data_IF_735277148896
#
_entry.id   IF_735277148896
#
_cell.length_a   1.000
_cell.length_b   1.000
_cell.length_c   1.000
_cell.angle_alpha   90.00
_cell.angle_beta   90.00
_cell.angle_gamma   90.00
#
_symmetry.space_group_name_H-M   'P 1'
#
loop_
_entity.id
_entity.type
_entity.pdbx_description
1 polymer ?
#
# COMPACT_ATOMS: atom_id res chain seq x y z
N UNK A 1 8.52 -8.47 0.43
CA UNK A 1 8.12 -7.95 -0.80
C UNK A 1 8.51 -9.02 -2.25
N UNK A 2 8.00 -8.65 -3.17
CA UNK A 2 7.75 -9.10 -4.33
C UNK A 2 7.30 -8.10 -5.87
N UNK A 3 8.33 -7.52 -6.33
CA UNK A 3 8.21 -6.48 -7.12
C UNK A 3 7.03 -7.04 -8.00
N UNK A 4 7.50 -7.98 -8.65
CA UNK A 4 6.63 -8.79 -9.95
C UNK A 4 5.44 -9.25 -9.59
N UNK A 5 5.24 -9.35 -8.04
CA UNK A 5 3.85 -9.94 -7.79
C UNK A 5 2.66 -8.65 -7.66
N UNK A 6 3.21 -7.53 -7.54
CA UNK A 6 2.71 -6.72 -6.69
C UNK A 6 2.18 -6.92 -5.33
N UNK A 7 3.44 -7.69 -4.89
CA UNK A 7 3.01 -7.91 -3.19
C UNK A 7 4.26 -6.73 -2.54
N UNK A 8 3.81 -5.44 -2.09
CA UNK A 8 4.51 -4.05 -2.31
C UNK A 8 4.83 -4.15 -0.60
N UNK A 9 3.70 -4.72 0.22
CA UNK A 9 4.14 -4.38 1.43
C UNK A 9 4.56 -5.98 1.91
N UNK A 10 5.62 -5.79 3.24
CA UNK A 10 5.89 -6.81 4.05
C UNK A 10 4.79 -7.07 5.20
N UNK A 11 4.23 -5.83 5.83
CA UNK A 11 3.46 -6.04 6.81
C UNK A 11 2.67 -4.50 7.14
N UNK A 12 1.69 -4.88 7.54
CA UNK A 12 0.57 -3.73 7.80
C UNK A 12 1.37 -4.19 9.79
N UNK A 13 1.87 -2.52 10.03
CA UNK A 13 2.16 -2.39 11.66
C UNK A 13 1.00 -2.04 12.58
N UNK A 14 0.56 -1.36 12.23
CA UNK A 14 -0.94 -0.50 12.62
C UNK A 14 -1.96 -0.17 12.00
N UNK A 15 -3.32 -0.29 12.76
CA UNK A 15 -4.44 0.23 11.91
C UNK A 15 -5.28 1.28 12.74
N UNK A 16 -5.29 2.11 13.01
CA UNK A 16 -6.53 3.02 13.74
C UNK A 16 -8.10 3.40 12.94
N UNK A 17 -9.03 2.84 13.19
CA UNK A 17 -10.26 2.71 12.12
C UNK A 17 -11.22 4.55 12.72
N UNK A 18 -11.00 4.92 14.02
CA UNK A 18 -10.98 5.93 14.31
C UNK A 18 -10.67 7.23 13.81
N UNK A 19 -9.64 7.13 13.93
CA UNK A 19 -8.34 8.40 13.37
C UNK A 19 -8.38 8.04 12.19
N UNK A 20 -8.73 7.17 11.47
CA UNK A 20 -8.55 6.64 10.29
C UNK A 20 -7.30 6.87 9.28
N UNK A 21 -6.38 6.01 10.17
CA UNK A 21 -5.01 5.74 9.84
C UNK A 21 -4.42 4.29 9.53
N UNK A 22 -3.72 4.70 9.10
CA UNK A 22 -2.99 2.75 8.96
C UNK A 22 -1.32 3.19 8.43
N UNK A 23 -0.86 2.05 9.59
CA UNK A 23 0.58 2.23 8.96
C UNK A 23 1.67 0.81 8.27
N UNK A 24 2.56 0.88 7.68
CA UNK A 24 2.89 -0.36 6.87
C UNK A 24 4.40 -0.20 6.87
N UNK A 25 4.95 -1.31 6.70
CA UNK A 25 6.37 -1.14 6.42
C UNK A 25 6.61 -2.37 5.14
N UNK A 26 7.64 -2.07 4.02
CA UNK A 26 7.99 -2.93 3.25
C UNK A 26 9.81 -2.55 3.11
N UNK A 27 10.82 -3.74 3.04
CA UNK A 27 12.63 -3.20 2.36
C UNK A 27 11.88 -4.19 0.76
N UNK A 28 12.77 -3.00 0.95
CA UNK A 28 12.91 -2.97 -1.08
C UNK A 28 13.96 -4.12 -1.40
N UNK A 29 13.43 -5.13 -2.03
CA UNK A 29 14.63 -6.54 -2.44
C UNK A 29 15.62 -6.04 -2.73
N UNK A 30 17.01 -6.89 -2.77
CA UNK A 30 18.20 -6.63 -2.99
C UNK A 30 18.27 -6.65 -5.09
N UNK A 31 19.68 -5.97 -5.31
CA UNK A 31 18.95 -6.04 -6.84
C UNK A 31 19.08 -7.52 -7.18
N UNK A 32 19.42 -8.62 -6.75
CA UNK A 32 19.65 -9.77 -7.46
C UNK A 32 18.56 -10.27 -7.46
N UNK A 33 17.35 -9.43 -6.33
CA UNK A 33 16.03 -10.52 -6.35
C UNK A 33 15.03 -10.10 -6.51
N UNK A 34 15.10 -9.39 -7.55
CA UNK A 34 13.92 -8.95 -9.10
C UNK A 34 14.93 -8.26 -10.20
N UNK A 35 13.95 -8.86 -10.88
CA UNK A 35 14.27 -8.53 -12.84
C UNK A 35 13.88 -7.45 -13.07
N UNK A 36 12.90 -6.15 -12.57
CA UNK A 36 12.44 -4.85 -12.31
C UNK A 36 13.96 -4.00 -12.18
N UNK A 37 14.97 -4.89 -11.37
CA UNK A 37 16.17 -3.66 -11.44
C UNK A 37 17.10 -3.94 -11.91
N UNK A 38 17.63 -4.78 -12.73
CA UNK A 38 17.92 -5.10 -14.16
C UNK A 38 17.78 -4.17 -15.15
N UNK A 39 16.19 -3.89 -15.49
CA UNK A 39 15.97 -2.47 -16.20
C UNK A 39 15.69 -1.55 -15.54
N UNK A 40 16.03 -1.08 -14.25
CA UNK A 40 15.83 0.23 -14.05
C UNK A 40 16.68 0.50 -12.28
N UNK A 41 18.16 0.93 -13.45
CA UNK A 41 18.52 0.94 -14.35
C UNK A 41 19.66 0.22 -14.77
N UNK A 42 20.79 -0.29 -15.45
CA UNK A 42 21.25 -1.18 -15.76
C UNK A 42 22.63 -0.49 -15.09
N UNK A 43 23.22 -1.16 -14.52
CA UNK A 43 24.56 -0.61 -13.79
C UNK A 43 24.30 0.12 -12.29
N UNK A 44 23.42 0.94 -12.29
CA UNK A 44 22.40 1.49 -11.47
C UNK A 44 21.09 1.07 -10.79
N UNK A 45 20.81 0.07 -10.01
CA UNK A 45 19.80 -0.30 -9.84
C UNK A 45 18.94 0.85 -8.95
N UNK A 46 17.59 1.49 -8.89
CA UNK A 46 16.74 2.34 -8.46
C UNK A 46 15.39 1.58 -8.01
N UNK A 47 14.79 2.13 -7.23
CA UNK A 47 13.38 1.34 -7.07
C UNK A 47 12.16 3.00 -8.16
N UNK A 48 11.48 1.85 -8.89
CA UNK A 48 10.59 2.41 -9.63
C UNK A 48 9.76 3.12 -9.19
N UNK A 49 9.89 4.95 -9.49
CA UNK A 49 8.70 5.87 -8.62
C UNK A 49 7.22 5.40 -8.94
N UNK A 50 7.15 4.87 -9.84
CA UNK A 50 5.51 4.48 -9.97
C UNK A 50 5.36 3.25 -9.15
N UNK A 51 6.10 2.13 -8.80
CA UNK A 51 5.67 1.15 -7.91
C UNK A 51 5.88 1.61 -6.74
N UNK A 52 6.94 2.76 -6.34
CA UNK A 52 6.47 3.59 -4.89
C UNK A 52 4.83 4.07 -4.40
N UNK A 53 4.32 4.40 -5.92
CA UNK A 53 2.85 5.00 -5.85
C UNK A 53 2.07 3.63 -5.65
N UNK A 54 2.31 2.67 -6.22
CA UNK A 54 1.89 1.03 -5.88
C UNK A 54 1.86 0.82 -4.17
N UNK A 55 3.07 0.85 -3.73
CA UNK A 55 3.28 0.93 -2.31
C UNK A 55 2.05 1.72 -1.54
N UNK A 56 2.29 2.87 -2.07
CA UNK A 56 1.31 4.20 -1.22
C UNK A 56 -0.50 3.62 -1.71
N UNK A 57 -0.25 3.35 -2.56
CA UNK A 57 -2.18 2.75 -3.03
C UNK A 57 -2.55 1.37 -2.67
N UNK A 58 -1.23 0.46 -2.14
CA UNK A 58 -1.29 -0.68 -1.60
C UNK A 58 -2.16 -0.04 0.44
N UNK A 59 -1.15 0.86 0.84
CA UNK A 59 -1.49 0.82 2.09
C UNK A 59 -2.51 1.53 2.55
N UNK A 60 -2.63 3.16 1.48
CA UNK A 60 -4.53 3.37 1.97
C UNK A 60 -5.63 2.46 1.53
N UNK A 61 -5.41 1.65 0.38
CA UNK A 61 -6.20 0.52 0.01
C UNK A 61 -6.30 -0.51 1.02
N UNK A 62 -5.53 -0.52 1.88
CA UNK A 62 -5.80 -1.49 2.88
C UNK A 62 -6.44 -1.05 4.08
N UNK A 63 -6.50 0.43 4.41
CA UNK A 63 -7.32 1.01 5.23
C UNK A 63 -8.85 1.57 4.75
N UNK A 64 -8.65 1.64 3.51
CA UNK A 64 -10.26 1.95 2.66
C UNK A 64 -10.85 0.78 2.96
N UNK A 65 -10.26 -0.81 2.71
CA UNK A 65 -10.90 -2.18 2.90
C UNK A 65 -11.39 -2.07 4.42
N UNK A 66 -10.60 -1.84 5.06
CA UNK A 66 -10.82 -1.68 6.60
C UNK A 66 -12.18 -1.11 7.42
N UNK A 67 -11.98 0.27 6.46
CA UNK A 67 -13.23 1.03 6.82
C UNK A 67 -14.31 0.68 6.75
N UNK A 68 -14.61 -0.21 5.65
CA UNK A 68 -16.09 -0.72 5.42
C UNK A 68 -16.02 -2.26 5.62
N UNK A 69 -15.05 -3.08 6.54
CA UNK A 69 -15.13 -4.20 6.66
C UNK A 69 -14.66 -5.28 5.59
N UNK A 70 -14.33 -4.88 4.77
CA UNK A 70 -13.70 -5.69 3.64
C UNK A 70 -15.05 -6.15 2.68
N UNK A 71 -16.06 -5.30 2.89
CA UNK A 71 -17.82 -5.40 2.17
C UNK A 71 -17.68 -5.68 0.54
N UNK A 72 -17.12 -4.00 0.85
CA UNK A 72 -16.63 -3.68 -1.03
C UNK A 72 -14.84 -3.65 -1.37
N UNK A 73 -14.23 -3.74 -2.11
CA UNK A 73 -12.75 -3.33 -2.55
C UNK A 73 -12.96 -1.72 -3.53
N UNK A 74 -11.23 -1.37 -2.79
CA UNK A 74 -11.11 0.25 -3.53
C UNK A 74 -10.18 -0.72 -4.85
N UNK A 75 -10.36 0.40 -5.69
CA UNK A 75 -10.06 0.15 -7.05
C UNK A 75 -9.23 1.41 -7.12
N UNK A 76 -8.06 1.40 -7.83
CA UNK A 76 -7.68 2.75 -7.72
C UNK A 76 -8.02 3.58 -8.78
N UNK A 77 -8.26 4.54 -8.96
CA UNK A 77 -9.04 5.89 -9.97
C UNK A 77 -8.04 6.76 -10.07
N UNK A 78 -7.77 7.29 -8.97
CA UNK A 78 -6.51 8.56 -9.44
C UNK A 78 -5.49 8.68 -8.56
N UNK A 79 -4.72 9.31 -9.19
CA UNK A 79 -3.60 9.59 -8.15
C UNK A 79 -2.87 11.31 -8.32
N UNK A 80 -2.85 11.80 -7.39
CA UNK A 80 -2.89 13.31 -7.47
C UNK A 80 -1.71 13.85 -6.56
N UNK A 81 -0.83 14.76 -6.64
CA UNK A 81 0.50 15.18 -6.14
C UNK A 81 1.51 14.45 -5.91
N UNK A 82 1.32 13.39 -6.57
CA UNK A 82 2.71 12.35 -6.08
C UNK A 82 3.87 13.39 -6.11
N UNK A 83 4.61 13.19 -5.30
CA UNK A 83 6.23 13.58 -4.86
C UNK A 83 7.05 12.39 -5.04
N UNK A 84 8.06 12.09 -5.51
CA UNK A 84 9.23 11.62 -5.40
C UNK A 84 10.80 12.39 -4.81
N UNK A 85 10.96 12.12 -3.35
CA UNK A 85 11.60 13.22 -3.01
C UNK A 85 13.42 13.17 -2.53
N UNK A 86 13.33 11.93 -3.38
CA UNK A 86 14.83 10.93 -2.83
C UNK A 86 15.06 9.76 -3.22
N UNK A 87 15.93 9.27 -3.97
CA UNK A 87 16.07 7.80 -4.44
C UNK A 87 15.89 6.83 -3.61
N UNK A 88 15.10 5.85 -4.12
CA UNK A 88 14.75 4.70 -2.88
C UNK A 88 15.81 3.55 -3.00
N UNK A 89 16.30 2.45 -3.33
CA UNK A 89 18.01 1.94 -3.09
C UNK A 89 17.27 0.65 -2.51
N UNK A 90 18.05 -0.85 -3.61
CA UNK A 90 18.21 -2.15 -3.20
C UNK A 90 18.05 -2.09 -2.08
N UNK A 91 17.46 -3.10 -0.58
CA UNK A 91 17.69 -3.25 0.59
C UNK A 91 17.19 -2.25 1.49
N UNK A 92 16.36 -0.85 0.72
CA UNK A 92 16.57 0.24 1.65
C UNK A 92 15.07 -0.23 2.65
N UNK A 93 14.35 0.24 3.95
CA UNK A 93 13.05 -0.31 4.72
C UNK A 93 12.71 0.88 4.42
N UNK A 94 11.16 0.65 3.89
CA UNK A 94 10.45 2.31 4.04
C UNK A 94 9.04 2.13 5.07
N UNK A 95 8.78 2.87 5.66
CA UNK A 95 7.36 3.09 6.27
C UNK A 95 6.77 3.90 5.98
N UNK A 96 5.42 3.44 5.67
CA UNK A 96 4.33 4.56 5.10
C UNK A 96 3.03 4.77 6.21
N UNK A 97 2.83 5.91 6.28
CA UNK A 97 1.25 6.19 6.95
C UNK A 97 0.60 6.87 5.82
N UNK A 98 -0.37 6.28 6.05
CA UNK A 98 -1.56 6.26 5.53
C UNK A 98 -2.92 7.03 6.26
N UNK A 99 -3.98 7.60 5.94
CA UNK A 99 -4.43 9.08 6.32
C UNK A 99 -5.75 8.78 5.28
N UNK A 100 -6.97 8.47 5.53
CA UNK A 100 -8.10 8.50 4.76
C UNK A 100 -8.80 10.20 5.22
N UNK A 101 -9.07 10.70 4.34
CA UNK A 101 -8.87 12.37 4.71
C UNK A 101 -10.75 12.44 3.83
N UNK A 102 -11.35 11.64 2.69
CA UNK A 102 -12.66 12.43 2.41
C UNK A 102 -13.27 10.25 2.28
N UNK A 103 -14.22 10.14 2.57
CA UNK A 103 -15.04 8.47 2.42
C UNK A 103 -16.75 9.38 1.94
N UNK A 104 -17.05 8.78 0.95
CA UNK A 104 -18.33 8.72 0.34
C UNK A 104 -18.48 9.17 -1.49
N UNK A 105 -19.87 8.95 -1.69
CA UNK A 105 -20.23 9.04 -3.02
C UNK A 105 -19.29 7.63 -3.89
N UNK A 106 -19.19 6.43 -2.90
CA UNK A 106 -18.65 5.95 -3.97
C UNK A 106 -17.08 5.74 -3.96
N UNK A 107 -16.32 6.72 -3.40
CA UNK A 107 -14.81 7.11 -3.56
C UNK A 107 -14.70 7.18 -2.03
N UNK A 108 -13.31 7.01 -1.92
CA UNK A 108 -12.69 7.12 -1.13
C UNK A 108 -10.93 7.41 -1.32
N UNK A 109 -10.63 9.10 -0.50
CA UNK A 109 -9.42 9.50 -0.68
C UNK A 109 -8.72 9.50 0.44
N UNK A 110 -7.25 8.78 -0.04
CA UNK A 110 -6.28 9.07 1.09
C UNK A 110 -4.86 10.12 0.62
N UNK A 111 -4.40 10.36 1.94
CA UNK A 111 -3.00 11.16 1.63
C UNK A 111 -2.17 10.08 2.60
N UNK A 112 -0.53 9.84 1.98
CA UNK A 112 0.26 8.63 2.13
C UNK A 112 1.51 9.65 2.10
N UNK A 113 2.26 8.75 3.01
CA UNK A 113 3.58 9.76 3.35
C UNK A 113 4.68 8.38 3.43
N UNK A 114 5.48 8.12 2.45
CA UNK A 114 6.25 7.08 2.66
C UNK A 114 8.07 7.97 3.48
N UNK A 115 8.44 7.05 4.27
CA UNK A 115 9.44 7.35 5.08
C UNK A 115 10.78 6.62 5.02
N UNK A 116 11.85 6.97 4.93
CA UNK A 116 13.40 6.00 5.18
C UNK A 116 14.31 6.58 6.44
N UNK A 117 14.26 6.11 7.77
CA UNK A 117 15.23 6.49 8.41
C UNK A 117 14.35 7.87 8.76
N UNK A 118 12.97 7.74 9.09
CA UNK A 118 12.19 9.24 9.98
C UNK A 118 12.06 9.99 8.60
N UNK A 119 13.33 10.01 7.65
CA UNK A 119 13.01 11.41 6.52
C UNK A 119 12.21 10.61 5.47
N UNK A 120 11.33 12.02 4.75
CA UNK A 120 10.42 11.43 4.20
C UNK A 120 11.13 11.45 2.61
N UNK A 121 10.47 10.37 2.11
CA UNK A 121 11.23 9.68 0.25
C UNK A 121 9.63 10.30 -0.55
N UNK A 122 8.88 9.91 -0.44
CA UNK A 122 7.28 10.05 -1.52
C UNK A 122 6.60 10.44 -0.49
N UNK A 123 5.43 11.33 -1.15
CA UNK A 123 4.25 11.10 -0.71
C UNK A 123 3.23 11.42 -2.15
N UNK A 124 1.58 11.23 -1.95
CA UNK A 124 0.98 11.20 -2.64
C UNK A 124 -0.71 11.39 -1.89
N UNK A 125 -1.74 11.81 -2.69
CA UNK A 125 -3.19 11.61 -2.57
C UNK A 125 -3.88 10.88 -3.92
N UNK A 126 -4.28 9.74 -3.31
CA UNK A 126 -4.89 8.61 -3.72
C UNK A 126 -6.30 8.37 -3.66
N UNK A 127 -7.27 8.40 -4.80
CA UNK A 127 -8.33 8.34 -5.13
C UNK A 127 -9.02 6.85 -5.58
N UNK A 128 -9.61 5.86 -4.77
CA UNK A 128 -9.93 4.86 -4.72
C UNK A 128 -11.84 4.86 -5.16
N UNK A 129 -12.44 4.05 -6.26
CA UNK A 129 -13.45 3.41 -6.71
C UNK A 129 -13.84 2.82 -5.29
N UNK A 130 -14.75 2.61 -4.81
CA UNK A 130 -15.52 1.42 -3.79
C UNK A 130 -16.36 0.25 -5.06
N UNK A 131 -16.01 -0.79 -5.03
CA UNK A 131 -16.68 -1.84 -6.05
C UNK A 131 -17.13 -2.85 -5.54
N UNK A 132 -18.08 -3.40 -5.73
CA UNK A 132 -18.76 -4.85 -5.26
C UNK A 132 -17.12 -5.94 -5.56
N UNK A 133 -17.17 -6.38 -4.75
CA UNK A 133 -16.15 -7.95 -5.40
C UNK A 133 -17.11 -9.17 -6.29
N UNK A 134 -16.13 -9.50 -7.42
CA UNK A 134 -16.64 -9.74 -8.45
C UNK A 134 -17.19 -11.35 -8.18
N UNK A 135 -16.93 -11.74 -6.63
CA UNK A 135 -17.23 -13.13 -6.48
C UNK A 135 -16.74 -13.35 -4.66
N UNK A 136 -17.42 -13.88 -4.22
CA UNK A 136 -16.98 -14.45 -2.71
C UNK A 136 -15.49 -14.76 -2.49
N UNK A 137 -15.10 -15.63 -3.49
CA UNK A 137 -13.96 -16.41 -3.49
C UNK A 137 -12.51 -15.46 -3.20
N UNK A 138 -12.76 -14.12 -4.61
CA UNK A 138 -11.80 -13.14 -4.80
C UNK A 138 -11.62 -12.32 -2.43
N UNK A 139 -12.81 -12.28 -2.82
CA UNK A 139 -13.54 -11.62 -1.05
C UNK A 139 -12.27 -12.15 0.05
N UNK A 140 -12.46 -13.80 -0.33
CA UNK A 140 -11.87 -14.42 0.56
C UNK A 140 -10.05 -13.90 0.53
N UNK A 141 -9.83 -14.13 -0.73
CA UNK A 141 -8.56 -13.66 -0.85
C UNK A 141 -7.73 -12.63 -0.34
N UNK A 142 -8.52 -11.50 -0.66
CA UNK A 142 -7.96 -10.32 -0.15
C UNK A 142 -7.98 -10.48 1.33
N UNK A 143 -9.06 -10.88 2.15
CA UNK A 143 -8.65 -11.50 3.31
C UNK A 143 -7.57 -11.84 3.89
N UNK A 144 -7.39 -13.30 3.03
CA UNK A 144 -6.18 -14.27 3.40
C UNK A 144 -4.90 -13.58 3.29
N UNK A 145 -4.80 -12.69 2.14
CA UNK A 145 -3.58 -11.45 1.87
C UNK A 145 -3.59 -10.67 2.89
N UNK A 146 -4.54 -9.67 3.53
CA UNK A 146 -4.52 -8.98 5.21
C UNK A 146 -4.17 -9.72 6.00
N UNK A 147 -4.81 -10.78 6.40
CA UNK A 147 -3.88 -11.90 7.03
C UNK A 147 -2.38 -11.81 6.95
N UNK A 148 -2.29 -12.39 6.24
CA UNK A 148 -0.81 -12.48 5.63
C UNK A 148 0.19 -11.58 6.06
N UNK A 149 -0.33 -10.04 5.68
CA UNK A 149 0.18 -8.63 6.07
C UNK A 149 0.67 -8.70 7.28
N UNK A 150 -0.41 -9.28 8.07
CA UNK A 150 -0.99 -9.51 10.14
C UNK A 150 -1.61 -7.83 10.37
N UNK A 151 -2.45 -8.14 9.38
CA UNK A 151 -4.29 -7.10 9.49
C UNK A 151 -4.50 -7.94 10.47
N UNK A 152 -4.96 -7.21 11.82
CA UNK A 152 -5.69 -6.89 13.53
C UNK A 152 -6.66 -7.38 13.45
N UNK A 153 -7.07 -8.48 12.25
CA UNK A 153 -8.80 -8.68 12.21
C UNK A 153 -8.98 -9.37 13.48
N UNK A 154 -10.23 -9.12 14.35
CA UNK A 154 -11.06 -9.15 15.44
C UNK A 154 -11.37 -10.63 14.86
N UNK A 155 -10.94 -11.23 16.87
CA UNK A 155 -11.09 -13.02 16.69
C UNK A 155 -12.99 -13.15 16.63
N UNK A 156 -13.40 -14.03 15.47
CA UNK A 156 -14.65 -14.28 16.35
C UNK A 156 -15.03 -14.64 17.30
N UNK A 157 -16.03 -13.66 17.92
CA UNK A 157 -16.56 -13.70 19.02
C UNK A 157 -16.93 -15.31 19.23
N UNK A 158 -16.69 -16.02 20.50
CA UNK A 158 -17.04 -17.81 19.58
C UNK A 158 -18.29 -17.68 20.46
#
# INVERSE_FOLDING_TARGET
MRLEYFQMLDRIVDVDLDARRIRTVCTIPQANESPVFEGHFPGYPLMPGVLLIECMAQTAGWLASALVNFDIMPILAGVKEAKMRSAVLPGDTLEFEGHVIHEGSGFTVGEIKGRRDGKGVCDAQITYRMLPYPNPEFRKAIRDWAQRLQYPFAEPVK
#
